data_IF_167190470036
#
_entry.id   IF_167190470036
#
_cell.length_a   1.000
_cell.length_b   1.000
_cell.length_c   1.000
_cell.angle_alpha   90.00
_cell.angle_beta   90.00
_cell.angle_gamma   90.00
#
_symmetry.space_group_name_H-M   'P 1'
#
loop_
_entity.id
_entity.type
_entity.pdbx_description
1 polymer ?
#
# COMPACT_ATOMS: atom_id res chain seq x y z
N UNK A 1 29.29 -45.13 0.80
CA UNK A 1 27.69 -44.57 0.97
C UNK A 1 27.92 -43.78 1.79
N UNK A 2 27.49 -42.40 0.56
CA UNK A 2 27.20 -40.93 0.84
C UNK A 2 25.97 -40.82 1.86
N UNK A 3 25.77 -40.64 3.10
CA UNK A 3 24.77 -40.20 3.96
C UNK A 3 24.05 -39.45 3.29
N UNK A 4 22.62 -40.02 3.37
CA UNK A 4 21.70 -38.95 2.79
C UNK A 4 21.39 -37.50 3.13
N UNK A 5 22.17 -37.11 3.76
CA UNK A 5 21.70 -35.86 4.88
C UNK A 5 22.36 -34.41 4.48
N UNK A 6 22.81 -34.76 3.20
CA UNK A 6 23.99 -33.62 2.24
C UNK A 6 22.48 -32.68 1.54
N UNK A 7 21.17 -33.48 1.49
CA UNK A 7 20.14 -32.92 0.46
C UNK A 7 19.14 -32.30 1.51
N UNK A 8 19.15 -31.84 2.96
CA UNK A 8 17.78 -31.82 4.09
C UNK A 8 18.24 -30.30 3.86
N UNK A 9 16.92 -29.31 3.68
CA UNK A 9 16.60 -28.33 3.81
C UNK A 9 17.41 -27.50 4.69
N UNK A 10 18.09 -26.25 5.49
CA UNK A 10 19.15 -25.61 6.47
C UNK A 10 17.65 -24.45 6.64
N UNK A 11 17.03 -24.54 7.58
CA UNK A 11 15.70 -23.27 7.97
C UNK A 11 16.59 -22.55 8.21
N UNK A 12 16.70 -20.97 8.53
CA UNK A 12 17.01 -19.80 8.91
C UNK A 12 16.03 -19.05 9.07
N UNK A 13 16.08 -18.57 10.62
CA UNK A 13 15.14 -17.48 10.82
C UNK A 13 16.10 -15.99 10.03
N UNK A 14 15.22 -15.58 9.41
CA UNK A 14 16.00 -14.42 8.75
C UNK A 14 16.51 -13.10 9.78
N UNK A 15 16.06 -13.12 11.34
CA UNK A 15 16.23 -12.20 12.17
C UNK A 15 17.58 -13.19 12.61
N UNK A 16 17.41 -14.36 13.11
CA UNK A 16 18.51 -15.35 13.82
C UNK A 16 19.80 -15.16 12.45
N UNK A 17 19.72 -15.15 11.40
CA UNK A 17 20.93 -15.24 10.27
C UNK A 17 22.31 -15.34 10.71
N UNK A 18 22.08 -13.67 10.93
CA UNK A 18 23.76 -13.76 11.30
C UNK A 18 24.63 -14.14 12.54
N UNK A 19 23.53 -14.84 13.72
CA UNK A 19 23.72 -15.22 14.80
C UNK A 19 24.15 -16.49 14.55
N UNK A 20 23.60 -17.53 13.72
CA UNK A 20 23.70 -18.50 13.11
C UNK A 20 25.20 -18.73 12.45
N UNK A 21 25.22 -17.60 11.40
CA UNK A 21 26.37 -17.39 10.35
C UNK A 21 28.10 -17.18 11.66
N UNK A 22 27.74 -16.72 12.69
CA UNK A 22 28.54 -16.54 13.94
C UNK A 22 28.67 -17.67 14.26
N UNK A 23 27.91 -18.36 15.21
CA UNK A 23 28.02 -19.34 15.52
C UNK A 23 28.98 -20.64 15.09
N UNK A 24 28.14 -20.85 14.17
CA UNK A 24 29.06 -22.03 13.13
C UNK A 24 30.04 -21.34 12.58
N UNK A 25 30.39 -20.12 12.47
CA UNK A 25 31.94 -19.46 12.28
C UNK A 25 32.17 -19.24 10.69
N UNK A 26 31.01 -19.25 10.04
CA UNK A 26 30.47 -18.95 8.68
C UNK A 26 31.23 -17.58 9.04
N UNK A 27 31.00 -16.51 9.28
CA UNK A 27 31.43 -15.13 9.90
C UNK A 27 32.05 -15.21 11.28
N UNK A 28 33.41 -14.16 11.13
CA UNK A 28 33.82 -14.15 11.93
C UNK A 28 33.01 -12.96 13.26
N UNK A 29 32.86 -13.18 14.69
CA UNK A 29 32.51 -12.19 15.66
C UNK A 29 32.78 -11.10 15.34
N UNK A 30 34.25 -10.58 14.83
CA UNK A 30 34.59 -9.43 15.01
C UNK A 30 34.32 -8.77 13.19
N UNK A 31 33.67 -9.47 12.43
CA UNK A 31 33.58 -8.66 11.13
C UNK A 31 33.36 -7.46 10.71
N UNK A 32 32.68 -6.88 11.55
CA UNK A 32 32.50 -5.00 11.66
C UNK A 32 33.81 -4.21 11.75
N UNK A 33 35.08 -4.48 11.90
CA UNK A 33 36.44 -4.22 11.99
C UNK A 33 36.43 -4.36 10.62
N UNK A 34 36.57 -6.14 10.24
CA UNK A 34 36.95 -6.09 8.74
C UNK A 34 35.78 -5.33 7.89
N UNK A 35 34.91 -5.67 8.41
CA UNK A 35 33.98 -4.51 7.03
C UNK A 35 34.11 -2.81 7.23
N UNK A 36 34.68 -2.30 8.38
CA UNK A 36 35.19 -0.81 8.29
C UNK A 36 36.70 -1.30 7.18
N UNK A 37 37.19 -1.37 7.71
CA UNK A 37 38.52 -1.88 6.72
C UNK A 37 38.38 -2.08 5.37
N UNK A 38 37.40 -2.41 4.71
CA UNK A 38 36.85 -2.86 3.51
C UNK A 38 36.42 -1.49 3.11
N UNK A 39 35.61 -0.70 3.72
CA UNK A 39 35.23 0.32 3.37
C UNK A 39 35.97 1.60 3.01
N UNK A 40 36.92 1.79 4.24
CA UNK A 40 38.45 2.34 3.52
C UNK A 40 38.71 1.99 2.37
N UNK A 41 39.34 0.77 1.91
CA UNK A 41 39.47 0.30 0.79
C UNK A 41 38.64 0.84 -0.76
N UNK A 42 37.35 0.88 0.10
CA UNK A 42 36.35 0.92 -1.41
C UNK A 42 36.51 2.77 -1.72
N UNK A 43 36.71 3.59 -0.64
CA UNK A 43 37.06 5.01 -0.93
C UNK A 43 38.01 5.27 -1.34
N UNK A 44 39.18 4.95 -1.01
CA UNK A 44 40.31 4.72 -1.66
C UNK A 44 40.26 4.41 -3.26
N UNK A 45 39.98 3.15 -3.59
CA UNK A 45 39.36 2.48 -4.77
C UNK A 45 38.86 3.66 -5.55
N UNK A 46 37.46 3.98 -4.96
CA UNK A 46 36.47 5.17 -6.23
C UNK A 46 37.65 5.89 -6.78
N UNK A 47 38.51 6.57 -5.82
CA UNK A 47 39.04 7.85 -6.15
C UNK A 47 39.42 7.26 -7.73
N UNK A 48 39.89 6.37 -8.40
CA UNK A 48 40.77 6.00 -9.41
C UNK A 48 39.66 4.90 -10.25
N UNK A 49 38.73 5.78 -10.79
CA UNK A 49 37.25 5.11 -11.53
C UNK A 49 37.59 5.59 -13.08
N UNK A 50 36.87 4.61 -13.73
CA UNK A 50 36.61 5.46 -15.61
C UNK A 50 35.40 6.26 -15.25
N UNK A 51 35.42 6.78 -16.58
CA UNK A 51 34.02 7.27 -16.64
C UNK A 51 33.08 6.70 -17.58
N UNK A 52 32.79 6.16 -16.70
CA UNK A 52 31.44 5.20 -17.55
C UNK A 52 29.91 5.49 -16.34
N UNK A 53 29.05 5.74 -17.45
CA UNK A 53 28.07 6.05 -16.79
C UNK A 53 27.33 5.62 -15.90
N UNK A 54 27.26 3.89 -15.94
CA UNK A 54 26.80 2.99 -15.09
C UNK A 54 27.61 2.95 -14.02
N UNK A 55 28.72 2.71 -14.02
CA UNK A 55 29.77 3.28 -12.66
C UNK A 55 29.47 4.56 -12.18
N UNK A 56 29.27 5.74 -12.42
CA UNK A 56 28.88 7.16 -11.91
C UNK A 56 27.50 6.89 -11.17
N UNK A 57 26.86 6.49 -11.39
CA UNK A 57 25.34 5.82 -10.86
C UNK A 57 25.03 5.13 -10.05
N UNK A 58 26.27 3.61 -9.88
CA UNK A 58 26.63 3.14 -8.71
C UNK A 58 27.46 3.57 -7.62
N UNK A 59 28.05 4.58 -8.47
CA UNK A 59 28.88 5.59 -6.87
C UNK A 59 27.86 6.69 -6.54
N UNK A 60 26.89 7.52 -6.90
CA UNK A 60 26.25 8.20 -6.67
C UNK A 60 25.43 7.91 -5.09
N UNK A 61 25.34 6.63 -4.94
CA UNK A 61 24.77 6.22 -3.71
C UNK A 61 25.28 6.49 -2.30
N UNK A 62 25.09 6.61 -1.49
CA UNK A 62 25.46 6.91 0.04
C UNK A 62 26.32 5.99 0.05
N UNK A 63 26.18 4.40 0.02
CA UNK A 63 27.21 3.57 0.22
C UNK A 63 26.84 2.59 -0.12
N UNK A 64 28.46 1.64 -0.77
CA UNK A 64 28.36 1.25 -1.47
C UNK A 64 29.33 -0.46 -0.99
N UNK A 65 28.23 -1.46 -1.72
CA UNK A 65 28.05 -2.71 -0.94
C UNK A 65 28.91 -3.35 -1.69
N UNK A 66 28.96 -5.32 -1.36
CA UNK A 66 29.84 -6.00 -1.86
C UNK A 66 28.92 -6.23 -3.33
N UNK A 67 27.53 -5.93 -3.81
CA UNK A 67 26.94 -6.00 -5.19
C UNK A 67 27.22 -4.95 -6.14
N UNK A 68 27.39 -3.94 -5.31
CA UNK A 68 27.75 -2.42 -6.18
C UNK A 68 29.22 -3.17 -6.31
N UNK A 69 30.09 -3.84 -5.65
CA UNK A 69 32.00 -4.22 -6.09
C UNK A 69 31.83 -5.19 -7.16
N UNK A 70 30.98 -6.37 -6.54
CA UNK A 70 31.01 -7.05 -7.92
C UNK A 70 30.41 -6.71 -8.90
N UNK A 71 29.61 -5.69 -9.46
CA UNK A 71 28.83 -5.04 -10.50
C UNK A 71 29.98 -4.40 -11.24
N UNK A 72 30.75 -3.16 -10.47
CA UNK A 72 31.74 -2.66 -10.64
C UNK A 72 32.88 -3.67 -11.16
N UNK A 73 33.17 -4.61 -10.65
CA UNK A 73 34.30 -5.31 -10.96
C UNK A 73 34.03 -6.21 -12.45
N UNK A 74 32.21 -6.49 -12.96
CA UNK A 74 31.83 -7.37 -14.09
C UNK A 74 32.32 -5.94 -15.30
N UNK A 75 32.11 -4.52 -15.18
CA UNK A 75 31.91 -3.67 -15.90
C UNK A 75 33.60 -3.22 -16.25
N UNK A 76 34.52 -3.09 -14.63
CA UNK A 76 35.85 -3.28 -15.44
C UNK A 76 36.36 -4.44 -16.52
N UNK A 77 36.29 -5.65 -15.99
CA UNK A 77 36.74 -6.70 -16.75
C UNK A 77 36.18 -6.55 -18.63
N UNK A 78 35.01 -6.04 -18.87
CA UNK A 78 34.63 -5.50 -20.18
C UNK A 78 35.43 -4.17 -20.39
N UNK A 79 35.48 -3.78 -19.37
CA UNK A 79 36.21 -2.28 -20.61
C UNK A 79 37.89 -2.09 -20.38
N UNK A 80 38.04 -3.01 -19.85
CA UNK A 80 39.90 -2.93 -19.49
C UNK A 80 40.36 -4.19 -20.00
N UNK A 81 39.63 -5.01 -20.48
CA UNK A 81 39.91 -6.52 -21.27
C UNK A 81 41.13 -6.73 -22.09
N UNK A 82 41.45 -5.33 -22.67
CA UNK A 82 42.93 -5.53 -23.22
C UNK A 82 44.05 -5.59 -22.34
N UNK A 83 44.04 -5.32 -20.85
CA UNK A 83 45.31 -5.68 -20.44
C UNK A 83 45.82 -6.52 -19.34
N UNK A 84 45.74 -7.80 -20.04
CA UNK A 84 46.42 -8.67 -19.54
C UNK A 84 47.51 -9.30 -19.53
N UNK A 85 48.33 -9.82 -18.46
CA UNK A 85 49.56 -10.12 -18.96
C UNK A 85 49.71 -11.78 -19.38
N UNK A 86 51.19 -11.91 -19.34
CA UNK A 86 51.79 -13.36 -19.90
C UNK A 86 50.60 -13.95 -19.28
N UNK A 87 50.91 -13.99 -18.09
CA UNK A 87 49.85 -15.27 -17.43
C UNK A 87 48.45 -15.21 -16.81
N UNK A 88 47.37 -14.18 -17.91
CA UNK A 88 46.27 -14.22 -17.35
C UNK A 88 45.72 -13.19 -16.55
N UNK A 89 46.58 -12.83 -15.70
CA UNK A 89 45.88 -11.68 -14.70
C UNK A 89 46.31 -10.32 -15.20
N UNK A 90 45.37 -9.60 -14.60
CA UNK A 90 44.72 -8.07 -15.39
C UNK A 90 45.68 -7.33 -14.56
N UNK A 91 46.65 -6.54 -15.26
CA UNK A 91 47.40 -5.73 -15.26
C UNK A 91 47.35 -4.52 -14.51
N UNK A 92 46.14 -3.69 -14.40
CA UNK A 92 45.63 -2.54 -13.94
C UNK A 92 45.82 -2.73 -12.62
N UNK A 93 46.33 -1.25 -11.41
CA UNK A 93 46.24 -1.36 -10.07
C UNK A 93 44.27 -1.55 -10.14
N UNK A 94 43.62 -0.95 -10.70
CA UNK A 94 42.24 -0.58 -10.46
C UNK A 94 41.51 -1.88 -10.35
N UNK A 95 41.58 -2.74 -11.18
CA UNK A 95 41.31 -4.10 -11.35
C UNK A 95 41.87 -4.82 -10.11
N UNK A 96 42.89 -4.61 -10.03
CA UNK A 96 43.27 -5.82 -8.58
C UNK A 96 42.99 -5.16 -7.29
N UNK A 97 42.80 -3.54 -7.15
CA UNK A 97 42.05 -3.26 -6.13
C UNK A 97 41.05 -3.87 -5.74
N UNK A 98 39.99 -3.73 -6.88
CA UNK A 98 38.42 -4.51 -6.93
C UNK A 98 38.39 -5.72 -6.26
N UNK A 99 39.65 -6.00 -7.15
CA UNK A 99 39.55 -8.06 -7.10
C UNK A 99 39.73 -7.97 -5.85
N UNK A 100 40.80 -7.52 -5.22
CA UNK A 100 40.96 -7.37 -3.48
C UNK A 100 39.69 -6.75 -2.58
N UNK A 101 39.28 -5.76 -3.19
CA UNK A 101 37.89 -5.59 -2.09
C UNK A 101 37.01 -6.84 -2.19
N UNK A 102 36.11 -7.54 -3.32
CA UNK A 102 35.21 -8.13 -3.64
C UNK A 102 36.02 -9.57 -2.74
N UNK A 103 37.58 -10.20 -2.56
CA UNK A 103 38.52 -11.21 -2.20
C UNK A 103 37.79 -11.17 -0.75
N UNK A 104 38.02 -9.73 0.09
CA UNK A 104 38.17 -9.41 1.26
C UNK A 104 36.27 -9.87 1.83
N UNK A 105 35.79 -9.29 1.00
CA UNK A 105 34.38 -9.54 1.71
C UNK A 105 34.04 -11.01 1.72
N UNK A 106 34.23 -11.76 1.04
CA UNK A 106 34.37 -12.98 0.61
C UNK A 106 35.02 -14.21 1.46
N UNK A 107 36.32 -13.88 1.88
CA UNK A 107 37.36 -14.03 2.92
C UNK A 107 36.77 -15.14 4.12
N UNK A 108 35.52 -14.09 4.56
CA UNK A 108 35.26 -14.24 6.29
C UNK A 108 33.31 -13.99 6.00
N UNK A 109 32.95 -14.39 5.02
CA UNK A 109 31.38 -14.32 4.21
C UNK A 109 31.40 -12.89 4.73
N UNK A 110 31.65 -11.87 4.53
CA UNK A 110 31.59 -10.13 5.23
C UNK A 110 29.67 -9.60 4.87
N UNK A 111 29.70 -10.08 3.75
CA UNK A 111 28.70 -9.50 2.65
C UNK A 111 27.61 -9.88 3.50
N UNK A 112 27.73 -11.02 4.01
CA UNK A 112 25.94 -11.65 4.47
C UNK A 112 26.05 -11.23 5.96
N UNK A 113 27.11 -10.45 6.22
CA UNK A 113 26.83 -9.50 7.78
C UNK A 113 26.64 -8.48 7.73
N UNK A 114 27.01 -8.03 6.49
CA UNK A 114 26.51 -6.32 6.17
C UNK A 114 25.00 -6.55 5.93
N UNK A 115 24.58 -7.45 4.94
CA UNK A 115 23.69 -7.60 4.45
C UNK A 115 22.11 -7.49 5.58
N UNK A 116 22.83 -8.89 7.00
CA UNK A 116 22.13 -8.60 7.79
C UNK A 116 21.98 -7.30 8.76
N UNK A 117 22.98 -6.78 9.28
CA UNK A 117 22.94 -5.62 10.02
C UNK A 117 21.84 -4.31 8.89
N UNK A 118 21.57 -4.75 7.34
CA UNK A 118 20.69 -4.10 7.17
C UNK A 118 19.29 -3.96 7.24
N UNK A 119 19.15 -5.03 7.60
CA UNK A 119 18.19 -6.03 7.69
C UNK A 119 17.29 -5.13 8.95
N UNK A 120 18.07 -4.96 9.85
CA UNK A 120 17.65 -3.55 11.26
C UNK A 120 17.26 -2.31 10.99
N UNK A 121 17.74 -1.72 9.85
CA UNK A 121 17.38 -0.63 8.96
C UNK A 121 15.98 -0.93 8.29
N UNK A 122 15.92 -1.70 7.08
CA UNK A 122 14.73 -2.48 6.29
C UNK A 122 14.02 -2.61 7.91
N UNK A 123 13.73 -3.55 9.08
CA UNK A 123 12.33 -3.56 9.55
C UNK A 123 12.04 -2.21 10.25
N UNK A 124 13.12 -1.12 10.84
CA UNK A 124 12.58 0.58 10.68
C UNK A 124 11.87 0.57 10.08
N UNK A 125 12.81 1.27 8.51
CA UNK A 125 11.95 1.34 7.73
C UNK A 125 10.14 1.23 7.39
N UNK A 126 10.14 -0.52 7.48
CA UNK A 126 9.27 -0.86 6.86
C UNK A 126 7.63 -1.22 8.31
N UNK A 127 8.71 -0.46 9.53
CA UNK A 127 7.75 -0.63 10.31
C UNK A 127 6.75 0.77 10.29
N UNK A 128 7.68 1.82 9.99
CA UNK A 128 7.24 3.12 9.77
C UNK A 128 5.84 3.02 8.21
N UNK A 129 6.65 2.70 7.53
CA UNK A 129 5.90 2.65 6.02
C UNK A 129 4.13 1.54 6.41
N UNK A 130 4.69 1.01 7.26
CA UNK A 130 3.33 -0.24 7.85
C UNK A 130 2.40 0.70 7.91
N UNK A 131 3.16 1.48 9.59
CA UNK A 131 2.26 2.41 10.47
C UNK A 131 1.76 3.47 9.34
N UNK A 132 2.40 4.31 8.49
CA UNK A 132 2.13 5.29 7.69
C UNK A 132 0.71 4.76 6.54
N UNK A 133 0.37 3.64 6.20
CA UNK A 133 -0.43 2.93 5.74
C UNK A 133 -1.36 2.36 6.24
N UNK A 134 -1.12 2.01 7.41
CA UNK A 134 -2.16 2.07 8.48
C UNK A 134 -3.17 3.12 8.43
N UNK A 135 -2.72 4.29 9.07
CA UNK A 135 -3.16 5.02 9.22
C UNK A 135 -3.84 5.89 8.00
N UNK A 136 -2.84 5.90 6.91
CA UNK A 136 -3.55 6.82 5.19
C UNK A 136 -4.87 5.84 4.97
N UNK A 137 -4.84 4.19 5.53
CA UNK A 137 -6.09 3.31 5.22
C UNK A 137 -7.52 4.09 6.21
N UNK A 138 -6.95 3.89 7.63
CA UNK A 138 -8.07 4.83 8.69
C UNK A 138 -8.09 6.19 8.29
N UNK A 139 -7.53 7.24 7.56
CA UNK A 139 -8.14 8.28 6.85
C UNK A 139 -9.08 8.22 6.04
N UNK A 140 -8.31 7.08 5.06
CA UNK A 140 -9.80 6.99 3.97
C UNK A 140 -10.76 6.48 4.60
N UNK A 141 -10.60 5.65 5.14
CA UNK A 141 -12.58 5.06 5.78
C UNK A 141 -12.95 6.26 6.71
N UNK A 142 -11.91 7.39 7.33
CA UNK A 142 -12.72 8.40 8.63
C UNK A 142 -12.83 7.74 9.79
N UNK A 143 -11.97 6.39 9.98
CA UNK A 143 -11.33 6.00 11.60
C UNK A 143 -10.38 6.11 12.47
N UNK A 144 -10.46 6.11 13.48
CA UNK A 144 -9.25 6.36 14.33
C UNK A 144 -8.94 4.69 14.20
N UNK A 145 -9.43 3.93 14.36
CA UNK A 145 -8.72 2.80 13.81
C UNK A 145 -8.70 1.79 15.83
N UNK A 146 -9.74 2.14 16.71
CA UNK A 146 -9.31 1.67 17.67
C UNK A 146 -10.50 0.60 17.96
N UNK A 147 -11.76 0.72 17.50
CA UNK A 147 -12.79 -0.11 17.65
C UNK A 147 -13.55 -0.10 16.41
N UNK A 148 -12.66 -0.64 15.55
CA UNK A 148 -13.35 -0.58 14.00
C UNK A 148 -14.42 -1.26 13.78
N UNK A 149 -15.26 -1.90 14.23
CA UNK A 149 -16.44 -2.09 14.22
C UNK A 149 -17.07 -1.04 14.77
N UNK A 150 -17.77 -0.42 16.14
CA UNK A 150 -18.00 0.46 16.65
C UNK A 150 -17.73 1.61 15.83
N UNK A 151 -16.72 2.15 15.22
CA UNK A 151 -16.42 3.81 14.87
C UNK A 151 -17.24 3.04 13.03
N UNK A 152 -16.81 2.11 12.49
CA UNK A 152 -17.92 1.70 11.19
C UNK A 152 -19.05 1.99 10.93
N UNK A 153 -19.89 1.93 12.54
CA UNK A 153 -21.18 2.30 12.98
C UNK A 153 -21.57 3.22 12.95
N UNK A 154 -20.53 3.81 13.79
CA UNK A 154 -20.83 5.90 14.07
C UNK A 154 -21.11 6.74 12.48
N UNK A 155 -20.34 6.24 11.77
CA UNK A 155 -20.28 6.63 10.28
C UNK A 155 -21.58 6.32 9.52
N UNK A 156 -21.97 5.31 9.76
CA UNK A 156 -23.09 4.40 9.24
C UNK A 156 -24.46 5.57 10.20
N UNK A 157 -24.36 5.58 11.01
CA UNK A 157 -25.06 6.81 11.66
C UNK A 157 -25.27 8.17 11.39
N UNK A 158 -23.94 8.64 10.46
CA UNK A 158 -24.14 10.11 9.71
C UNK A 158 -24.58 10.17 8.88
N UNK A 159 -24.99 8.92 8.04
CA UNK A 159 -25.78 9.07 6.58
C UNK A 159 -27.40 9.63 6.79
N UNK A 160 -27.94 9.58 7.55
CA UNK A 160 -28.68 10.44 7.22
C UNK A 160 -29.08 12.01 7.08
N UNK A 161 -27.48 12.45 7.81
CA UNK A 161 -27.27 13.81 7.84
C UNK A 161 -27.23 14.36 6.55
N UNK A 162 -26.28 13.10 5.84
CA UNK A 162 -25.59 13.50 4.99
C UNK A 162 -26.96 13.68 3.74
N UNK A 163 -27.82 12.94 3.24
CA UNK A 163 -29.01 12.56 2.93
C UNK A 163 -29.85 13.81 2.62
N UNK A 164 -29.90 14.82 4.47
CA UNK A 164 -30.77 15.47 4.51
C UNK A 164 -30.07 17.09 3.74
N UNK A 165 -28.53 16.99 4.10
CA UNK A 165 -27.40 18.12 3.12
C UNK A 165 -27.82 17.66 1.39
N UNK A 166 -27.21 16.54 0.87
CA UNK A 166 -27.57 16.10 -0.04
C UNK A 166 -29.17 16.47 -0.76
N UNK A 167 -30.27 16.50 -0.20
CA UNK A 167 -31.43 16.56 -0.68
C UNK A 167 -31.89 18.18 -1.04
N UNK A 168 -31.01 19.01 0.17
CA UNK A 168 -31.17 20.04 0.08
C UNK A 168 -30.33 21.06 -1.15
N UNK A 169 -29.35 20.15 -1.30
CA UNK A 169 -28.57 20.69 -2.83
C UNK A 169 -28.69 20.28 -4.14
N UNK A 170 -29.67 19.33 -3.95
CA UNK A 170 -30.88 18.58 -5.14
C UNK A 170 -31.60 19.78 -5.26
N UNK A 171 -32.40 20.63 -4.85
CA UNK A 171 -33.10 21.26 -4.55
C UNK A 171 -32.18 22.87 -5.50
N UNK A 172 -31.42 22.70 -5.18
CA UNK A 172 -30.96 23.83 -6.26
C UNK A 172 -30.59 23.62 -7.52
N UNK A 173 -31.22 22.14 -7.98
CA UNK A 173 -30.47 22.17 -9.43
C UNK A 173 -32.55 22.44 -10.18
N UNK A 174 -32.84 22.98 -9.36
CA UNK A 174 -34.49 23.07 -9.86
C UNK A 174 -34.35 23.90 -11.34
N UNK A 175 -33.24 25.57 -11.75
CA UNK A 175 -33.09 25.56 -12.72
C UNK A 175 -32.34 25.24 -13.95
N UNK A 176 -31.82 23.97 -13.37
CA UNK A 176 -31.23 23.10 -14.09
C UNK A 176 -32.33 22.03 -14.81
N UNK A 177 -32.98 21.65 -14.03
CA UNK A 177 -33.94 19.97 -14.27
C UNK A 177 -35.04 21.28 -15.37
N UNK A 178 -35.13 22.57 -15.39
CA UNK A 178 -36.27 22.82 -15.64
C UNK A 178 -35.49 23.28 -17.54
N UNK A 179 -34.29 23.36 -17.13
CA UNK A 179 -33.23 23.95 -18.41
C UNK A 179 -33.50 22.66 -19.51
N UNK A 180 -32.85 21.41 -19.08
CA UNK A 180 -33.14 20.47 -19.23
C UNK A 180 -34.40 19.86 -19.87
N UNK A 181 -35.69 20.37 -19.35
CA UNK A 181 -36.77 19.71 -19.48
C UNK A 181 -37.06 20.55 -20.34
N UNK A 182 -37.17 21.69 -20.47
CA UNK A 182 -37.64 22.78 -21.69
C UNK A 182 -36.98 22.54 -22.98
N UNK A 183 -35.37 22.32 -22.91
CA UNK A 183 -34.64 21.92 -24.26
C UNK A 183 -35.02 20.52 -24.73
N UNK A 184 -35.43 19.27 -24.13
CA UNK A 184 -35.64 18.37 -24.66
C UNK A 184 -36.84 18.59 -25.01
N UNK A 185 -37.77 18.95 -24.92
CA UNK A 185 -39.76 19.47 -25.28
C UNK A 185 -39.41 20.04 -25.92
N UNK A 186 -38.26 20.85 -26.64
CA UNK A 186 -38.37 21.86 -27.86
C UNK A 186 -37.77 20.95 -28.95
N UNK A 187 -36.58 20.37 -28.59
CA UNK A 187 -35.71 19.39 -29.71
C UNK A 187 -36.80 18.02 -29.96
N UNK A 188 -36.96 17.40 -29.23
CA UNK A 188 -37.72 15.99 -29.29
C UNK A 188 -39.03 15.95 -29.27
N UNK A 189 -39.88 16.85 -28.69
CA UNK A 189 -41.23 16.78 -28.73
C UNK A 189 -41.90 15.87 -27.32
N UNK A 190 -41.78 16.13 -26.71
CA UNK A 190 -42.16 15.77 -24.69
C UNK A 190 -41.50 13.71 -25.11
N UNK A 191 -40.56 13.64 -24.01
CA UNK A 191 -40.03 11.87 -23.58
C UNK A 191 -41.25 11.44 -22.74
N UNK A 192 -42.20 10.54 -23.21
CA UNK A 192 -42.88 9.76 -22.30
C UNK A 192 -42.37 9.22 -21.27
N UNK A 193 -42.92 10.24 -19.92
CA UNK A 193 -42.23 10.04 -18.24
C UNK A 193 -41.12 10.76 -18.00
N UNK A 194 -41.24 12.30 -18.76
CA UNK A 194 -40.00 12.63 -18.21
C UNK A 194 -38.76 12.60 -18.81
N UNK A 195 -38.05 14.02 -18.32
CA UNK A 195 -36.15 13.46 -18.61
C UNK A 195 -35.62 13.21 -17.68
N UNK A 196 -35.83 13.72 -15.83
CA UNK A 196 -35.37 13.14 -15.08
C UNK A 196 -36.25 12.97 -13.75
N UNK A 197 -37.01 11.71 -13.51
CA UNK A 197 -37.83 11.53 -13.10
C UNK A 197 -37.60 11.19 -11.46
N UNK A 198 -36.59 10.89 -11.15
CA UNK A 198 -36.23 10.51 -9.94
C UNK A 198 -35.47 11.64 -9.21
N UNK A 199 -34.61 12.73 -9.58
CA UNK A 199 -34.33 13.76 -9.51
C UNK A 199 -35.77 14.90 -9.27
N UNK A 200 -36.71 14.62 -10.06
CA UNK A 200 -37.57 15.69 -9.84
C UNK A 200 -38.67 15.24 -8.56
N UNK A 201 -38.72 13.72 -8.73
CA UNK A 201 -39.05 13.24 -7.09
C UNK A 201 -38.45 13.88 -6.09
N UNK A 202 -37.11 13.86 -5.87
CA UNK A 202 -35.86 14.02 -4.64
C UNK A 202 -36.12 15.41 -4.20
N UNK A 203 -36.77 16.69 -5.24
CA UNK A 203 -36.98 17.67 -5.31
C UNK A 203 -38.22 18.06 -4.79
N UNK A 204 -39.29 17.53 -4.99
CA UNK A 204 -40.75 17.55 -4.21
C UNK A 204 -40.97 17.06 -2.77
N UNK A 205 -40.23 15.99 -3.18
CA UNK A 205 -41.03 14.76 -1.72
C UNK A 205 -39.86 14.50 -0.74
N UNK A 206 -38.28 14.85 -1.11
CA UNK A 206 -37.14 14.39 -0.24
C UNK A 206 -36.65 13.16 -0.64
N UNK A 207 -35.92 12.39 0.19
CA UNK A 207 -35.10 11.17 0.46
C UNK A 207 -36.21 10.28 1.29
N UNK A 208 -37.50 9.82 0.36
CA UNK A 208 -38.98 8.85 0.12
C UNK A 208 -38.54 7.31 -0.27
N UNK A 209 -38.74 6.94 0.66
CA UNK A 209 -39.08 5.00 0.39
C UNK A 209 -39.07 4.68 -1.10
N UNK A 210 -38.01 3.55 -1.31
CA UNK A 210 -38.39 3.18 -2.83
C UNK A 210 -40.02 3.16 -3.18
N UNK A 211 -40.59 2.45 -2.42
CA UNK A 211 -41.98 2.18 -2.32
C UNK A 211 -42.75 2.91 -2.94
N UNK A 212 -42.72 4.30 -2.56
CA UNK A 212 -43.44 5.91 -2.64
C UNK A 212 -43.03 5.89 -3.97
N UNK A 213 -41.62 5.61 -4.67
CA UNK A 213 -41.11 6.24 -5.73
C UNK A 213 -41.71 5.23 -6.24
N UNK A 214 -41.82 4.08 -6.22
CA UNK A 214 -41.86 3.03 -7.43
C UNK A 214 -43.88 3.22 -7.48
N UNK A 215 -44.56 2.97 -6.38
CA UNK A 215 -46.12 3.34 -6.42
C UNK A 215 -46.81 4.62 -6.32
N UNK A 216 -46.15 5.62 -5.91
CA UNK A 216 -46.47 6.73 -5.95
C UNK A 216 -47.41 7.27 -4.90
N UNK A 217 -47.33 6.04 -4.19
CA UNK A 217 -48.25 6.10 -2.68
C UNK A 217 -47.41 6.03 -1.71
N UNK A 218 -47.76 6.96 -0.53
CA UNK A 218 -47.13 6.49 1.08
C UNK A 218 -47.48 5.38 1.62
N UNK A 219 -46.28 4.66 2.30
CA UNK A 219 -46.55 3.42 2.60
C UNK A 219 -47.12 3.09 4.15
N UNK A 220 -48.03 2.40 5.04
CA UNK A 220 -49.07 2.68 6.03
C UNK A 220 -48.20 2.01 6.99
N UNK A 221 -47.24 1.51 6.83
CA UNK A 221 -46.17 1.14 7.46
C UNK A 221 -44.66 0.36 6.54
N UNK A 222 -43.76 0.89 7.74
CA UNK A 222 -42.38 0.67 7.14
C UNK A 222 -41.71 -0.51 7.48
N UNK A 223 -41.61 -1.58 7.49
CA UNK A 223 -40.49 -2.82 7.70
C UNK A 223 -38.99 -2.20 8.15
N UNK A 224 -38.68 -2.27 9.17
CA UNK A 224 -37.57 -1.66 9.84
C UNK A 224 -36.12 -2.75 9.13
N UNK A 225 -35.82 -2.45 7.99
CA UNK A 225 -34.26 -3.00 7.82
C UNK A 225 -33.61 -3.56 9.08
N UNK A 226 -33.85 -4.91 9.02
CA UNK A 226 -32.58 -5.16 10.43
C UNK A 226 -31.40 -4.84 10.20
N UNK A 227 -30.63 -4.02 10.65
CA UNK A 227 -29.23 -3.87 10.66
C UNK A 227 -28.66 -4.64 11.31
N UNK A 228 -28.13 -6.03 10.34
CA UNK A 228 -27.49 -7.33 11.12
C UNK A 228 -26.16 -6.75 11.92
N UNK A 229 -25.38 -6.47 12.08
CA UNK A 229 -24.58 -5.91 12.95
C UNK A 229 -24.70 -5.13 14.27
N UNK A 230 -25.96 -4.86 14.89
CA UNK A 230 -26.14 -5.13 16.40
C UNK A 230 -26.90 -5.86 17.15
N UNK A 231 -25.93 -7.55 16.76
CA UNK A 231 -25.46 -8.65 17.68
C UNK A 231 -24.18 -8.38 17.71
N UNK A 232 -23.99 -7.47 19.19
CA UNK A 232 -22.41 -7.70 19.75
C UNK A 232 -22.36 -9.36 19.80
N UNK A 233 -21.44 -9.64 19.02
CA UNK A 233 -20.44 -10.66 19.59
C UNK A 233 -19.14 -9.66 20.72
N UNK A 234 -19.60 -9.43 21.96
CA UNK A 234 -18.70 -8.99 22.67
C UNK A 234 -17.80 -9.88 22.73
N UNK A 235 -16.20 -9.20 21.99
CA UNK A 235 -15.04 -9.64 21.57
C UNK A 235 -14.66 -10.44 23.38
N UNK A 236 -15.02 -11.12 23.66
CA UNK A 236 -14.32 -12.04 24.62
C UNK A 236 -12.90 -11.83 24.25
N UNK A 237 -11.96 -10.50 24.58
CA UNK A 237 -10.52 -10.94 24.99
C UNK A 237 -10.43 -12.11 25.86
N UNK A 238 -10.46 -12.99 24.89
CA UNK A 238 -9.41 -14.57 25.57
C UNK A 238 -8.07 -13.83 25.03
N UNK A 239 -7.56 -13.34 26.54
CA UNK A 239 -6.26 -13.38 26.86
C UNK A 239 -5.69 -15.02 26.72
N UNK A 240 -6.18 -15.15 25.51
CA UNK A 240 -5.18 -16.21 24.64
C UNK A 240 -3.63 -15.30 24.67
N UNK A 241 -3.02 -15.05 25.69
CA UNK A 241 -1.30 -14.88 25.32
C UNK A 241 -1.41 -15.50 23.94
N UNK A 242 -1.22 -14.20 23.28
CA UNK A 242 -0.61 -14.42 21.72
C UNK A 242 0.75 -14.88 21.94
N UNK A 243 0.51 -16.45 21.83
CA UNK A 243 2.08 -17.37 21.60
C UNK A 243 1.96 -16.91 20.34
N UNK A 244 3.31 -16.18 19.60
CA UNK A 244 3.78 -15.74 18.83
C UNK A 244 4.93 -16.72 19.07
N UNK A 245 4.55 -18.14 18.95
CA UNK A 245 4.80 -19.32 19.09
C UNK A 245 4.98 -19.53 16.70
N UNK A 246 6.59 -18.68 17.38
CA UNK A 246 7.38 -19.18 15.81
C UNK A 246 7.49 -20.58 15.57
N UNK A 247 6.17 -21.03 15.36
CA UNK A 247 6.77 -22.29 15.04
C UNK A 247 7.29 -21.62 13.62
N UNK A 248 8.82 -22.52 13.38
CA UNK A 248 9.61 -22.62 12.42
C UNK A 248 9.21 -23.03 11.28
N UNK A 249 7.54 -23.15 10.85
CA UNK A 249 7.80 -24.11 9.23
C UNK A 249 6.50 -22.92 8.79
N UNK A 250 5.84 -21.87 9.25
CA UNK A 250 5.00 -21.06 8.36
C UNK A 250 5.30 -19.90 8.12
N UNK A 251 6.45 -19.68 7.71
CA UNK A 251 7.20 -18.09 7.23
C UNK A 251 7.31 -18.51 6.09
N UNK A 252 7.59 -19.63 5.36
CA UNK A 252 7.57 -19.60 4.04
C UNK A 252 6.95 -19.06 2.83
N UNK A 253 5.32 -18.81 2.93
CA UNK A 253 4.79 -18.39 1.86
C UNK A 253 3.86 -17.43 2.63
N UNK A 254 4.34 -16.59 3.19
CA UNK A 254 3.30 -14.84 3.13
C UNK A 254 4.05 -14.41 1.65
N UNK A 255 2.97 -14.18 1.31
CA UNK A 255 2.94 -13.15 0.10
C UNK A 255 2.63 -11.96 0.58
N UNK A 256 3.78 -11.07 0.72
CA UNK A 256 3.59 -9.57 1.47
C UNK A 256 3.63 -8.99 -0.29
N UNK A 257 3.02 -9.83 -1.53
CA UNK A 257 2.40 -8.76 -2.28
C UNK A 257 0.63 -9.13 -2.37
N UNK A 258 0.14 -9.00 -0.63
CA UNK A 258 -1.65 -8.68 -1.28
C UNK A 258 -1.09 -7.25 -2.22
N UNK A 259 -1.51 -7.23 -3.23
CA UNK A 259 -2.10 -7.34 -4.56
C UNK A 259 -3.60 -7.06 -3.99
N UNK A 260 -4.37 -6.26 -3.25
CA UNK A 260 -5.70 -6.01 -3.70
C UNK A 260 -5.44 -5.98 -4.92
N UNK A 261 -6.39 -6.76 -5.56
CA UNK A 261 -7.40 -5.90 -6.81
C UNK A 261 -7.95 -4.67 -6.24
N UNK A 262 -7.01 -3.85 -6.82
CA UNK A 262 -7.55 -2.36 -6.28
C UNK A 262 -8.65 -1.80 -7.29
N UNK A 263 -9.66 -2.22 -6.38
CA UNK A 263 -11.25 -1.82 -7.25
C UNK A 263 -11.02 0.14 -6.77
N UNK A 264 -10.66 0.83 -7.51
CA UNK A 264 -10.35 2.37 -7.60
C UNK A 264 -9.45 3.04 -7.84
N UNK A 265 -8.24 2.72 -8.14
CA UNK A 265 -7.07 3.38 -7.36
C UNK A 265 -5.96 3.62 -8.47
N UNK A 266 -6.23 2.87 -9.86
CA UNK A 266 -5.32 3.64 -11.04
C UNK A 266 -6.23 3.39 -12.30
N UNK A 267 -7.18 4.08 -12.97
CA UNK A 267 -7.58 4.69 -14.25
C UNK A 267 -8.40 5.60 -13.53
N UNK A 268 -8.25 6.68 -14.49
CA UNK A 268 -9.13 7.90 -14.77
C UNK A 268 -10.12 7.50 -15.70
N UNK A 269 -10.87 6.29 -15.56
CA UNK A 269 -11.67 5.97 -16.35
C UNK A 269 -13.04 6.61 -15.59
N UNK A 270 -14.28 6.37 -16.69
CA UNK A 270 -15.30 6.84 -15.64
C UNK A 270 -15.99 5.70 -15.16
N UNK A 271 -16.37 5.90 -14.08
CA UNK A 271 -17.06 4.96 -12.69
C UNK A 271 -18.04 4.29 -13.36
N UNK A 272 -17.88 2.80 -14.14
CA UNK A 272 -18.70 1.73 -14.32
C UNK A 272 -19.46 1.67 -13.36
N UNK A 273 -20.78 1.78 -12.90
CA UNK A 273 -21.55 1.32 -12.10
C UNK A 273 -22.38 0.46 -12.60
N UNK A 274 -21.74 -0.15 -13.40
CA UNK A 274 -22.06 -1.60 -13.71
C UNK A 274 -21.08 -2.70 -13.39
N UNK A 275 -21.54 -2.98 -12.03
CA UNK A 275 -20.75 -4.49 -11.75
C UNK A 275 -21.58 -5.75 -12.58
N UNK A 276 -20.73 -5.82 -13.62
CA UNK A 276 -21.10 -7.28 -14.45
C UNK A 276 -20.80 -8.27 -13.19
N UNK A 277 -21.73 -8.71 -12.01
CA UNK A 277 -21.46 -9.63 -11.60
C UNK A 277 -21.05 -11.04 -12.05
N UNK A 278 -19.79 -11.62 -12.39
CA UNK A 278 -19.49 -12.65 -12.65
C UNK A 278 -19.93 -13.41 -11.69
N UNK A 279 -20.86 -14.27 -12.21
CA UNK A 279 -21.01 -15.52 -11.24
C UNK A 279 -20.15 -16.18 -10.61
N UNK A 280 -19.75 -15.84 -9.74
CA UNK A 280 -19.39 -17.07 -8.26
C UNK A 280 -19.54 -16.56 -6.95
N UNK A 281 -20.72 -17.37 -6.10
CA UNK A 281 -20.50 -16.97 -4.45
C UNK A 281 -21.41 -16.36 -4.42
N UNK A 282 -22.68 -16.29 -3.85
CA UNK A 282 -23.67 -16.48 -2.72
C UNK A 282 -24.14 -14.78 -2.48
N UNK A 283 -24.25 -14.39 -4.08
CA UNK A 283 -24.80 -12.88 -4.18
C UNK A 283 -26.87 -12.84 -4.18
N UNK A 284 -27.40 -12.21 -2.91
CA UNK A 284 -28.47 -12.09 -2.84
C UNK A 284 -28.93 -11.64 -4.57
N UNK A 285 -29.54 -12.13 -5.26
CA UNK A 285 -30.00 -11.63 -6.42
C UNK A 285 -31.19 -11.03 -6.10
N UNK A 286 -31.39 -9.32 -6.04
CA UNK A 286 -32.09 -7.90 -6.15
C UNK A 286 -32.95 -8.06 -7.52
N UNK A 287 -33.07 -9.01 -8.24
CA UNK A 287 -33.46 -9.19 -9.30
C UNK A 287 -34.86 -10.36 -9.20
N UNK A 288 -35.40 -10.11 -8.37
CA UNK A 288 -36.45 -11.35 -7.78
C UNK A 288 -37.70 -10.34 -8.97
N UNK A 289 -37.62 -10.26 -10.15
CA UNK A 289 -39.39 -10.42 -10.40
C UNK A 289 -40.48 -10.90 -9.95
N UNK A 290 -41.22 -10.10 -9.11
CA UNK A 290 -42.03 -10.61 -8.12
C UNK A 290 -43.04 -10.83 -9.15
N UNK A 291 -43.14 -12.14 -9.93
CA UNK A 291 -43.95 -12.21 -10.76
C UNK A 291 -45.63 -12.33 -9.92
N UNK A 292 -46.41 -11.05 -10.08
CA UNK A 292 -47.76 -10.40 -9.93
C UNK A 292 -48.74 -11.97 -9.83
N UNK A 293 -48.70 -12.65 -8.78
CA UNK A 293 -49.18 -13.41 -8.38
C UNK A 293 -49.63 -13.92 -6.86
N UNK A 294 -49.91 -13.05 -5.66
CA UNK A 294 -50.58 -12.92 -4.83
C UNK A 294 -51.06 -11.31 -4.18
N UNK A 295 -52.03 -11.86 -3.65
CA UNK A 295 -52.73 -10.88 -2.89
C UNK A 295 -52.02 -10.41 -1.10
N UNK A 296 -50.50 -10.12 -1.52
CA UNK A 296 -50.23 -9.45 -0.16
C UNK A 296 -50.40 -7.77 0.21
N UNK A 297 -50.91 -7.76 1.20
CA UNK A 297 -51.45 -6.22 1.57
C UNK A 297 -50.58 -5.19 0.61
N UNK A 298 -51.05 -4.52 0.06
CA UNK A 298 -50.27 -3.53 -1.40
C UNK A 298 -50.09 -2.02 -0.37
N UNK A 299 -50.27 -2.02 1.02
CA UNK A 299 -49.73 -0.87 1.77
C UNK A 299 -48.41 -1.04 2.62
N UNK A 300 -47.79 -2.11 2.80
CA UNK A 300 -46.50 -2.28 3.52
C UNK A 300 -45.02 -2.28 2.51
N UNK A 301 -44.60 -1.78 2.80
CA UNK A 301 -43.05 -1.86 2.26
C UNK A 301 -41.69 -2.76 3.24
N UNK A 302 -41.63 -3.75 1.90
CA UNK A 302 -40.60 -4.77 2.82
C UNK A 302 -39.62 -4.78 1.52
N UNK A 303 -38.29 -5.00 2.77
CA UNK A 303 -37.29 -5.76 1.58
C UNK A 303 -36.67 -4.43 1.18
N UNK A 304 -36.37 -4.40 -0.46
CA UNK A 304 -35.56 -3.19 -1.29
C UNK A 304 -36.60 -1.93 -1.29
N UNK A 305 -37.51 -2.32 -1.16
CA UNK A 305 -38.71 -0.96 -1.31
C UNK A 305 -38.83 -0.49 0.45
N UNK A 306 -38.37 -1.05 1.37
CA UNK A 306 -38.39 -0.50 2.69
C UNK A 306 -37.30 0.77 2.63
N UNK A 307 -36.21 0.70 1.82
CA UNK A 307 -34.87 1.16 1.73
C UNK A 307 -35.16 2.87 1.31
N UNK A 308 -34.69 3.54 1.54
CA UNK A 308 -34.67 5.16 1.09
C UNK A 308 -34.36 5.20 -0.38
N UNK A 309 -34.94 5.96 -1.65
CA UNK A 309 -34.18 6.23 -2.94
C UNK A 309 -32.91 6.35 -2.99
N UNK A 310 -32.22 6.84 -1.87
CA UNK A 310 -30.66 6.93 -2.14
C UNK A 310 -30.22 6.08 -1.15
N UNK A 311 -30.59 5.04 -0.86
CA UNK A 311 -29.96 3.81 -0.16
C UNK A 311 -30.41 2.59 -0.83
N UNK A 312 -31.17 2.58 -1.70
CA UNK A 312 -31.42 1.84 -2.94
C UNK A 312 -30.46 1.74 -4.00
N UNK A 313 -29.67 0.43 -3.87
CA UNK A 313 -28.53 0.32 -5.12
C UNK A 313 -29.04 0.86 -6.43
N UNK A 314 -30.15 0.59 -6.41
CA UNK A 314 -30.82 0.35 -7.98
C UNK A 314 -31.47 2.21 -7.91
N UNK A 315 -31.97 2.65 -7.28
CA UNK A 315 -32.46 4.25 -7.61
C UNK A 315 -31.36 4.98 -7.19
N UNK A 316 -30.49 4.45 -6.42
CA UNK A 316 -28.99 5.29 -6.40
C UNK A 316 -28.14 5.50 -7.45
N UNK A 317 -28.03 4.25 -8.04
CA UNK A 317 -27.35 4.26 -9.71
C UNK A 317 -28.22 5.00 -10.84
N UNK A 318 -29.89 5.30 -10.59
CA UNK A 318 -30.35 5.55 -11.49
C UNK A 318 -30.42 7.33 -11.30
N UNK A 319 -29.98 7.90 -9.63
CA UNK A 319 -29.74 9.44 -9.22
C UNK A 319 -28.62 9.78 -9.79
N UNK A 320 -27.27 8.99 -10.19
CA UNK A 320 -26.22 8.70 -10.44
C UNK A 320 -25.72 9.87 -12.41
N UNK A 321 -26.63 7.86 -13.02
CA UNK A 321 -27.20 8.49 -14.31
C UNK A 321 -27.50 9.36 -14.58
N UNK A 322 -28.66 10.10 -13.94
CA UNK A 322 -29.55 11.00 -14.21
C UNK A 322 -28.59 12.41 -14.11
N UNK A 323 -27.81 12.36 -13.08
CA UNK A 323 -26.96 13.52 -12.51
C UNK A 323 -25.93 13.49 -13.85
N UNK A 324 -25.46 12.75 -14.52
CA UNK A 324 -24.57 12.40 -15.50
C UNK A 324 -24.73 13.02 -16.66
N UNK A 325 -26.26 12.37 -17.25
CA UNK A 325 -26.80 12.92 -18.15
C UNK A 325 -26.87 14.65 -18.54
N UNK A 326 -27.47 14.95 -17.05
CA UNK A 326 -27.58 16.75 -16.69
C UNK A 326 -25.82 17.03 -16.72
N UNK A 327 -25.00 16.70 -16.72
CA UNK A 327 -24.01 17.04 -16.36
C UNK A 327 -23.39 17.47 -18.11
N UNK A 328 -23.55 16.00 -18.67
CA UNK A 328 -22.70 15.77 -20.06
C UNK A 328 -23.51 16.80 -21.20
N UNK A 329 -24.85 16.72 -20.94
CA UNK A 329 -25.80 17.89 -21.81
C UNK A 329 -25.43 19.16 -21.58
N UNK A 330 -24.78 19.52 -20.29
CA UNK A 330 -24.38 21.09 -20.05
C UNK A 330 -23.14 21.30 -20.53
N UNK A 331 -22.04 20.51 -20.66
CA UNK A 331 -20.71 19.86 -21.01
C UNK A 331 -20.61 20.82 -22.54
N UNK A 332 -21.73 19.44 -23.30
CA UNK A 332 -22.36 19.81 -24.83
C UNK A 332 -22.40 21.24 -25.09
N UNK A 333 -24.09 21.50 -24.05
CA UNK A 333 -24.17 22.78 -24.52
C UNK A 333 -23.17 24.03 -23.98
N UNK A 334 -22.50 23.69 -23.51
CA UNK A 334 -21.10 24.76 -22.50
C UNK A 334 -19.84 25.22 -24.26
N UNK A 335 -19.83 23.74 -24.68
CA UNK A 335 -19.15 23.84 -25.71
C UNK A 335 -19.74 24.78 -26.73
N UNK A 336 -20.57 23.98 -27.67
CA UNK A 336 -21.80 24.96 -28.33
C UNK A 336 -21.64 26.32 -28.64
N UNK A 337 -21.93 26.84 -27.36
CA UNK A 337 -21.68 28.34 -26.84
C UNK A 337 -20.42 29.32 -26.97
N UNK A 338 -19.53 28.47 -26.83
CA UNK A 338 -18.03 29.11 -27.14
C UNK A 338 -17.52 28.65 -28.48
N UNK A 339 -18.28 27.48 -29.42
CA UNK A 339 -17.68 27.35 -30.89
C UNK A 339 -18.24 28.92 -31.29
N UNK A 340 -17.45 28.57 -32.85
CA UNK A 340 -17.57 29.46 -33.82
C UNK A 340 -19.00 29.64 -34.22
N UNK A 341 -20.25 28.35 -34.09
CA UNK A 341 -21.38 28.27 -34.91
C UNK A 341 -22.33 28.91 -33.84
N UNK A 342 -21.79 29.54 -32.79
CA UNK A 342 -23.10 30.54 -31.84
C UNK A 342 -24.18 31.11 -32.31
N UNK A 343 -23.78 31.84 -33.69
CA UNK A 343 -24.52 32.95 -34.74
C UNK A 343 -25.38 31.65 -35.50
N UNK A 344 -25.09 30.62 -35.32
CA UNK A 344 -25.93 29.70 -36.38
C UNK A 344 -27.01 29.07 -35.28
N UNK A 345 -26.19 28.47 -33.97
CA UNK A 345 -27.24 28.12 -32.55
C UNK A 345 -28.38 29.34 -32.76
N UNK A 346 -27.90 30.89 -32.38
CA UNK A 346 -28.79 31.76 -32.03
C UNK A 346 -29.90 32.07 -33.43
N UNK A 347 -30.13 31.25 -34.15
CA UNK A 347 -31.17 32.10 -35.39
C UNK A 347 -31.94 30.28 -35.31
N UNK A 348 -31.37 29.48 -34.96
CA UNK A 348 -32.23 27.85 -34.68
C UNK A 348 -33.27 28.22 -33.24
N UNK A 349 -32.47 28.65 -32.52
CA UNK A 349 -33.21 28.71 -30.79
C UNK A 349 -34.35 29.73 -30.84
N UNK A 350 -34.67 30.61 -32.42
CA UNK A 350 -35.33 31.78 -32.24
C UNK A 350 -36.97 31.58 -31.61
N UNK A 351 -37.51 30.73 -31.90
CA UNK A 351 -39.00 29.72 -31.21
C UNK A 351 -38.56 28.97 -30.16
N UNK A 352 -37.18 28.66 -29.55
CA UNK A 352 -37.44 27.97 -28.51
C UNK A 352 -37.85 28.95 -26.93
N UNK A 353 -38.44 28.53 -25.94
CA UNK A 353 -38.71 29.36 -24.74
C UNK A 353 -37.68 30.40 -24.51
N UNK A 354 -38.04 31.32 -23.62
CA UNK A 354 -36.85 32.24 -22.94
C UNK A 354 -36.73 31.42 -21.69
N UNK A 355 -36.33 30.55 -21.09
CA UNK A 355 -36.12 29.94 -20.35
C UNK A 355 -34.48 29.25 -21.32
N UNK A 356 -34.87 28.57 -22.28
CA UNK A 356 -33.62 28.34 -23.24
C UNK A 356 -32.83 29.50 -23.71
N UNK A 357 -33.46 30.41 -24.44
CA UNK A 357 -33.00 31.83 -24.78
C UNK A 357 -31.65 32.83 -24.38
N UNK A 358 -32.03 33.01 -22.85
CA UNK A 358 -32.06 33.70 -21.94
C UNK A 358 -30.40 33.42 -21.22
N UNK A 359 -30.27 31.75 -20.98
CA UNK A 359 -28.93 31.44 -20.50
C UNK A 359 -27.71 32.03 -20.88
N UNK A 360 -26.87 32.54 -19.81
CA UNK A 360 -25.65 33.06 -20.46
C UNK A 360 -24.13 31.39 -20.50
N UNK A 361 -23.51 31.86 -20.51
CA UNK A 361 -22.03 31.19 -20.32
C UNK A 361 -21.48 30.52 -19.04
N UNK A 362 -21.86 31.85 -18.35
CA UNK A 362 -21.86 31.62 -16.63
C UNK A 362 -22.72 30.99 -16.11
N UNK A 363 -23.78 31.50 -16.34
CA UNK A 363 -25.14 30.49 -15.84
C UNK A 363 -24.87 28.87 -16.38
N UNK A 364 -24.62 28.71 -17.25
CA UNK A 364 -23.92 26.99 -17.20
C UNK A 364 -23.48 26.77 -16.46
N UNK A 365 -21.83 27.35 -16.74
CA UNK A 365 -20.99 27.30 -15.78
C UNK A 365 -21.13 27.11 -14.10
N UNK A 366 -22.15 27.74 -13.82
CA UNK A 366 -22.46 27.72 -12.16
C UNK A 366 -23.47 26.87 -11.70
N UNK A 367 -24.47 26.14 -13.12
CA UNK A 367 -25.14 24.95 -12.86
C UNK A 367 -24.23 23.99 -13.25
N UNK A 368 -23.40 23.63 -14.40
CA UNK A 368 -21.95 22.40 -14.08
C UNK A 368 -21.32 22.45 -12.57
N UNK A 369 -20.88 23.52 -12.45
CA UNK A 369 -20.70 23.15 -10.70
C UNK A 369 -21.37 23.03 -9.83
N UNK A 370 -22.60 23.30 -9.58
CA UNK A 370 -23.53 22.43 -8.94
C UNK A 370 -23.76 21.38 -9.09
N UNK A 371 -23.67 20.74 -10.08
CA UNK A 371 -23.74 19.25 -10.61
C UNK A 371 -22.41 18.56 -10.12
N UNK A 372 -21.30 18.83 -10.65
CA UNK A 372 -20.19 18.24 -10.01
C UNK A 372 -19.94 18.27 -9.27
N UNK A 373 -20.56 19.70 -7.87
CA UNK A 373 -20.28 19.30 -6.81
C UNK A 373 -21.37 18.43 -5.84
N UNK A 374 -22.30 18.01 -6.86
CA UNK A 374 -23.20 16.44 -5.75
C UNK A 374 -22.83 15.32 -6.36
N UNK A 375 -22.36 15.34 -7.57
CA UNK A 375 -21.69 14.33 -8.31
C UNK A 375 -20.14 13.86 -7.13
N UNK A 376 -19.48 14.72 -6.70
CA UNK A 376 -18.68 14.37 -6.13
C UNK A 376 -18.96 14.29 -4.50
N UNK A 377 -19.80 14.47 -4.21
CA UNK A 377 -20.42 14.16 -3.13
C UNK A 377 -20.85 12.19 -3.15
N UNK A 378 -21.39 12.06 -3.95
CA UNK A 378 -21.66 10.88 -4.49
C UNK A 378 -21.29 10.05 -4.56
N UNK A 379 -19.93 10.08 -5.60
CA UNK A 379 -18.62 9.40 -5.88
C UNK A 379 -17.35 8.98 -4.85
N UNK A 380 -17.89 10.04 -3.32
CA UNK A 380 -16.48 9.85 -2.57
C UNK A 380 -16.72 8.60 -1.92
N UNK A 381 -15.18 7.95 -2.27
CA UNK A 381 -14.58 6.87 -1.58
C UNK A 381 -14.88 6.46 -0.46
N UNK A 382 -15.41 7.23 0.32
CA UNK A 382 -16.09 7.34 1.75
C UNK A 382 -17.04 6.93 1.64
N UNK A 383 -17.74 7.33 1.29
CA UNK A 383 -19.12 7.28 0.90
C UNK A 383 -19.93 5.96 0.43
N UNK A 384 -19.11 5.39 -0.74
CA UNK A 384 -18.92 4.35 -1.25
C UNK A 384 -18.92 3.05 0.00
N UNK A 385 -17.65 3.40 0.49
CA UNK A 385 -17.75 2.47 1.72
C UNK A 385 -18.85 2.40 2.72
N UNK A 386 -19.17 3.68 3.39
CA UNK A 386 -20.46 3.38 4.11
C UNK A 386 -22.14 2.81 3.39
N UNK A 387 -21.98 3.15 2.01
CA UNK A 387 -22.91 2.45 1.01
C UNK A 387 -22.68 0.83 1.27
N UNK A 388 -21.62 0.39 1.44
CA UNK A 388 -21.23 -0.97 0.93
C UNK A 388 -20.96 -1.52 2.19
N UNK A 389 -21.10 -1.10 3.71
CA UNK A 389 -21.38 -1.32 4.89
C UNK A 389 -23.05 -1.56 5.51
N UNK A 390 -23.47 -0.67 4.55
CA UNK A 390 -25.10 -0.90 4.91
C UNK A 390 -25.66 -1.82 4.18
N UNK A 391 -25.25 -2.78 2.94
CA UNK A 391 -25.70 -3.61 1.85
C UNK A 391 -24.90 -4.65 2.31
N UNK A 392 -24.06 -4.93 2.73
CA UNK A 392 -23.73 -6.42 3.38
C UNK A 392 -22.69 -6.24 4.11
N UNK A 393 -23.39 -7.74 5.07
CA UNK A 393 -22.42 -7.76 6.61
C UNK A 393 -21.14 -8.42 6.21
N UNK A 394 -21.22 -9.32 5.15
CA UNK A 394 -19.72 -9.99 4.99
C UNK A 394 -18.57 -8.88 4.54
N UNK A 395 -18.93 -7.53 3.67
CA UNK A 395 -18.31 -6.44 3.44
C UNK A 395 -17.50 -6.05 4.88
N UNK A 396 -18.26 -5.45 5.77
CA UNK A 396 -17.98 -5.48 7.31
C UNK A 396 -17.07 -6.47 8.05
N UNK A 397 -17.34 -7.15 7.64
CA UNK A 397 -16.38 -8.42 8.49
C UNK A 397 -15.13 -8.83 7.49
N UNK A 398 -15.15 -8.56 6.39
CA UNK A 398 -13.88 -8.30 5.40
C UNK A 398 -12.82 -7.03 5.30
N UNK A 399 -13.91 -6.03 5.34
CA UNK A 399 -12.88 -4.66 5.97
C UNK A 399 -12.65 -4.44 7.15
N UNK A 400 -13.02 -5.18 8.25
CA UNK A 400 -12.53 -5.34 9.62
C UNK A 400 -11.56 -5.93 9.74
N UNK A 401 -11.75 -7.35 9.37
CA UNK A 401 -10.35 -8.50 9.11
C UNK A 401 -9.42 -7.76 8.27
N UNK A 402 -9.13 -6.85 7.22
CA UNK A 402 -8.13 -6.27 6.40
C UNK A 402 -7.96 -4.78 7.34
N UNK A 403 -8.42 -4.04 8.43
CA UNK A 403 -7.80 -2.81 9.06
C UNK A 403 -7.22 -4.01 10.48
N UNK A 404 -7.47 -5.32 10.74
CA UNK A 404 -6.66 -5.80 11.81
C UNK A 404 -5.49 -6.06 11.65
N UNK A 405 -5.27 -6.87 9.90
CA UNK A 405 -3.96 -7.30 9.70
C UNK A 405 -3.26 -6.20 9.25
N UNK A 406 -3.08 -4.96 8.63
CA UNK A 406 -3.00 -3.74 8.82
C UNK A 406 -1.87 -3.90 9.78
N UNK A 407 -2.82 -3.37 11.38
CA UNK A 407 -2.74 -2.86 12.51
C UNK A 407 -1.49 -4.14 12.72
N UNK A 408 -1.93 -5.54 12.82
CA UNK A 408 -1.36 -6.42 13.12
C UNK A 408 0.21 -6.86 12.58
N UNK A 409 -0.03 -5.90 11.35
CA UNK A 409 1.47 -5.97 10.15
C UNK A 409 2.52 -4.72 11.29
N UNK A 410 1.93 -3.80 11.42
CA UNK A 410 2.39 -3.13 12.42
C UNK A 410 3.77 -3.61 13.27
N UNK A 411 2.49 -4.08 14.43
CA UNK A 411 3.16 -4.55 15.25
C UNK A 411 3.66 -5.18 15.30
N UNK A 412 3.82 -6.16 14.67
CA UNK A 412 4.82 -7.51 13.98
C UNK A 412 5.99 -6.60 13.41
N UNK A 413 5.88 -5.76 12.95
CA UNK A 413 7.07 -5.03 12.35
C UNK A 413 7.89 -4.38 13.18
N UNK A 414 7.40 -3.53 14.29
CA UNK A 414 7.57 -3.13 15.69
C UNK A 414 8.43 -4.25 16.41
N UNK A 415 7.94 -5.49 16.36
CA UNK A 415 8.01 -6.07 17.82
C UNK A 415 9.77 -6.34 17.01
N UNK A 416 9.67 -7.20 15.86
CA UNK A 416 10.81 -7.19 15.25
C UNK A 416 11.68 -6.46 15.71
N UNK A 417 11.61 -5.04 15.01
CA UNK A 417 12.58 -4.18 15.15
C UNK A 417 13.60 -4.15 16.66
N UNK A 418 12.42 -4.18 17.59
CA UNK A 418 12.83 -4.37 19.19
C UNK A 418 13.57 -5.29 19.72
N UNK A 419 13.16 -6.75 19.18
CA UNK A 419 13.97 -7.94 19.09
C UNK A 419 15.58 -8.20 19.01
N UNK A 420 15.55 -7.45 17.25
CA UNK A 420 16.62 -6.90 16.20
C UNK A 420 17.95 -5.71 17.55
N UNK A 421 16.57 -5.04 17.53
CA UNK A 421 17.36 -3.87 18.67
C UNK A 421 18.53 -4.22 19.87
N UNK A 422 17.43 -5.04 20.95
CA UNK A 422 18.00 -5.80 21.78
C UNK A 422 19.09 -6.98 21.79
N UNK A 423 18.86 -7.87 20.48
CA UNK A 423 19.97 -8.84 20.25
C UNK A 423 21.53 -7.54 20.13
N UNK A 424 21.36 -7.28 19.02
CA UNK A 424 22.35 -5.99 18.08
C UNK A 424 23.00 -5.32 19.48
N UNK A 425 22.42 -4.69 21.37
CA UNK A 425 23.19 -4.47 22.03
C UNK A 425 23.76 -5.67 22.99
N UNK A 426 23.39 -6.77 23.14
CA UNK A 426 23.60 -8.19 23.63
C UNK A 426 25.32 -8.52 22.65
N UNK A 427 25.31 -8.72 21.48
CA UNK A 427 26.30 -8.86 20.58
C UNK A 427 27.67 -7.74 20.96
N UNK A 428 27.08 -6.58 20.99
CA UNK A 428 28.13 -5.56 21.03
C UNK A 428 28.93 -5.31 22.49
N UNK A 429 27.80 -5.95 23.62
CA UNK A 429 28.38 -5.84 24.92
C UNK A 429 29.23 -7.15 25.48
N UNK A 430 29.01 -8.53 24.64
CA UNK A 430 29.63 -9.47 24.16
C UNK A 430 30.88 -9.12 23.84
N UNK A 431 31.32 -8.29 22.64
CA UNK A 431 32.25 -7.98 21.97
C UNK A 431 32.61 -7.01 22.81
N UNK A 432 32.63 -6.23 23.66
CA UNK A 432 33.50 -5.20 24.32
C UNK A 432 33.93 -6.54 25.83
N UNK A 433 33.12 -7.09 26.19
CA UNK A 433 33.88 -8.02 27.32
C UNK A 433 35.05 -9.05 26.80
N UNK A 434 34.90 -9.44 25.22
CA UNK A 434 35.68 -9.85 24.35
C UNK A 434 36.91 -9.15 24.20
N UNK A 435 36.87 -7.94 24.03
CA UNK A 435 38.26 -7.26 23.63
C UNK A 435 39.52 -7.27 24.42
N UNK A 436 39.24 -7.36 26.01
CA UNK A 436 40.19 -7.12 26.84
C UNK A 436 40.49 -8.45 27.03
N UNK A 437 40.38 -9.82 26.85
CA UNK A 437 40.75 -10.52 26.75
C UNK A 437 41.79 -11.06 25.68
N UNK A 438 41.42 -10.56 24.23
CA UNK A 438 42.32 -10.88 23.10
C UNK A 438 43.09 -9.62 23.26
N UNK A 439 43.12 -8.74 23.97
CA UNK A 439 44.49 -7.53 24.43
C UNK A 439 45.60 -8.51 25.32
N UNK A 440 44.71 -8.97 26.10
CA UNK A 440 45.26 -10.02 27.57
C UNK A 440 46.24 -11.20 26.71
N UNK A 441 45.60 -11.76 25.72
CA UNK A 441 46.36 -13.06 24.88
C UNK A 441 47.40 -12.67 23.89
N UNK A 442 46.91 -11.34 23.45
CA UNK A 442 47.92 -10.49 22.54
C UNK A 442 49.10 -10.32 23.44
N UNK A 443 48.99 -9.57 24.09
CA UNK A 443 50.34 -9.40 25.39
C UNK A 443 51.03 -10.34 25.76
N UNK A 444 50.27 -11.49 26.36
CA UNK A 444 50.74 -12.99 26.18
C UNK A 444 51.77 -13.56 25.75
N UNK A 445 51.29 -13.66 24.33
CA UNK A 445 51.72 -14.44 22.89
C UNK A 445 52.79 -13.23 22.77
N UNK A 446 52.97 -12.18 22.87
CA UNK A 446 54.51 -11.49 22.56
C UNK A 446 55.79 -11.61 24.00
N UNK A 447 55.24 -11.57 24.86
CA UNK A 447 55.98 -12.14 26.17
C UNK A 447 56.20 -13.26 25.64
N UNK A 448 55.90 -14.40 25.55
CA UNK A 448 56.67 -15.64 25.04
C UNK A 448 57.32 -15.62 24.34
N UNK A 449 56.79 -14.82 22.79
CA UNK A 449 57.74 -14.51 21.64
C UNK A 449 59.09 -13.90 22.63
N UNK A 450 59.15 -13.17 23.47
CA UNK A 450 60.57 -12.39 23.87
C UNK A 450 61.09 -13.89 24.59
N UNK A 451 60.40 -14.31 25.47
CA UNK A 451 60.87 -15.50 26.13
C UNK A 451 62.02 -16.56 25.05
N UNK A 452 61.10 -16.75 24.07
CA UNK A 452 61.86 -17.81 23.44
C UNK A 452 62.80 -17.28 22.80
N UNK A 453 62.76 -15.64 22.13
CA UNK A 453 63.49 -15.14 21.33
C UNK A 453 65.28 -15.61 22.38
N UNK A 454 64.88 -14.59 23.70
CA UNK A 454 66.22 -14.92 24.63
C UNK A 454 66.78 -16.40 24.77
N UNK A 455 65.58 -17.41 25.24
CA UNK A 455 66.40 -18.63 25.22
C UNK A 455 67.06 -19.18 24.46
N UNK A 456 66.54 -18.88 22.91
CA UNK A 456 67.22 -19.17 21.68
C UNK A 456 68.48 -18.93 21.39
N UNK A 457 68.27 -17.22 21.68
CA UNK A 457 69.65 -16.58 21.82
C UNK A 457 70.92 -16.97 22.40
N UNK A 458 70.19 -17.41 24.08
CA UNK A 458 71.34 -18.35 24.94
C UNK A 458 71.63 -19.06 24.17
N UNK A 459 71.82 -19.78 23.30
CA UNK A 459 72.12 -21.20 22.90
C UNK A 459 73.04 -20.61 21.69
N UNK A 460 73.02 -19.86 21.16
CA UNK A 460 73.55 -19.69 19.69
C UNK A 460 74.33 -18.23 20.34
N UNK A 461 74.95 -18.61 21.33
CA UNK A 461 75.98 -17.12 22.18
C UNK A 461 75.51 -16.03 22.22
N UNK A 462 74.48 -15.36 22.48
CA UNK A 462 73.98 -14.44 22.69
C UNK A 462 73.81 -13.83 20.82
N UNK A 463 73.71 -14.31 19.86
CA UNK A 463 72.91 -13.82 18.64
C UNK A 463 71.76 -13.20 18.81
N UNK A 464 71.78 -11.97 18.34
CA UNK A 464 69.81 -11.75 17.89
C UNK A 464 69.00 -12.75 17.43
N UNK A 465 68.17 -13.08 17.60
CA UNK A 465 67.15 -14.07 16.90
C UNK A 465 65.29 -13.09 17.05
N UNK A 466 65.17 -13.48 16.13
CA UNK A 466 63.39 -12.69 15.79
C UNK A 466 63.15 -13.30 15.49
N UNK A 467 61.81 -14.08 15.88
CA UNK A 467 61.01 -14.84 15.42
C UNK A 467 59.57 -14.10 14.18
N UNK A 468 59.80 -14.44 13.19
CA UNK A 468 59.01 -14.08 12.08
C UNK A 468 57.79 -14.73 11.79
N UNK A 469 56.69 -14.36 11.94
CA UNK A 469 55.55 -15.13 11.09
C UNK A 469 54.04 -14.37 11.54
N UNK A 470 53.28 -15.49 11.57
CA UNK A 470 51.95 -14.50 11.60
C UNK A 470 51.62 -13.95 13.26
N UNK A 471 52.52 -14.09 14.24
CA UNK A 471 52.55 -13.50 15.38
C UNK A 471 52.71 -11.42 15.37
N UNK A 472 53.67 -11.37 14.24
CA UNK A 472 54.36 -10.09 13.71
C UNK A 472 52.77 -9.22 13.57
N UNK A 473 51.60 -9.83 12.66
CA UNK A 473 50.41 -9.52 12.08
C UNK A 473 49.57 -9.63 13.34
N UNK A 474 49.79 -10.21 14.87
CA UNK A 474 48.52 -10.02 15.71
C UNK A 474 48.96 -8.47 16.86
#
# INVERSE_FOLDING_TARGET
MSDGTDNLPIDITSNKLLDWLIDRRHVKHKWQIDSTSIQKKINHAIQDMPEVEEIKTLLAGTYINYFHCLRILELLKVSESGSKNIFGYYSSQRMKDWQEIVSLYEKDSIYLAEECEKKDKYYADAAVAAKEEYQQYCKQLGIKGEKIRAELLSLVAELPAFYESLTTDVKSLSDVVDFYGAFVQFTIESVKGGTTPLLSHLMENGNTTTYQWRKKKTPDSVEEVKLWFLEEEEETANEDEIDWGLTSDDVEDIDFNITIEDVGADQKAPIDFNIETSDTSGNIDWNIETNSGGAGDDSIARGTDALTVLDNPVTRNQFVNELLELESFLQQRLMEMQGEDDILSVNQFQSAPSNVQMKTVEDIKRMLASISNILSKMTDTRIHHLFMLKSSPQYVDRLTETVRLKKDMEEKMLASQVAMQEKRKASMEEAKQLKPKEERIIKHTRELQKQIEKEISKKYKNRPVNLMGAINTL
#
